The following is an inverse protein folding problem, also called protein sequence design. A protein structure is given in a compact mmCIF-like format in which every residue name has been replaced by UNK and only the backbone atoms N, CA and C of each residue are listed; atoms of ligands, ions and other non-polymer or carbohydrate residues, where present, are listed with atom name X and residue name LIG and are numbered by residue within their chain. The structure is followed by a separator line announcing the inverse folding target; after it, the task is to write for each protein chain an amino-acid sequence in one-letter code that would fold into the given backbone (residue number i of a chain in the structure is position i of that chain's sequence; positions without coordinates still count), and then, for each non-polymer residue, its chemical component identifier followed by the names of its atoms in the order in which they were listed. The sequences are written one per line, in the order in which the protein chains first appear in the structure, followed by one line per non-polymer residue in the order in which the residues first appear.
data_IF_084426642577
#
_entry.id   IF_084426642577
#
_cell.length_a   1.000
_cell.length_b   1.000
_cell.length_c   1.000
_cell.angle_alpha   90.00
_cell.angle_beta   90.00
_cell.angle_gamma   90.00
#
_symmetry.space_group_name_H-M   'P 1'
#
loop_
_entity.id
_entity.type
_entity.pdbx_description
1 polymer ?
#
# COMPACT_ATOMS: atom_id res chain seq x y z
N UNK A 1 12.69 19.80 6.56
CA UNK A 1 12.52 18.54 6.14
C UNK A 1 13.74 18.12 6.06
N UNK A 2 14.89 16.94 6.20
CA UNK A 2 15.80 16.64 5.77
C UNK A 2 15.00 15.24 4.80
N UNK A 3 16.23 14.97 3.98
CA UNK A 3 16.05 14.07 3.04
C UNK A 3 15.65 12.61 3.28
N UNK A 4 15.50 12.19 4.61
CA UNK A 4 16.21 10.91 4.72
C UNK A 4 14.58 10.43 5.38
N UNK A 5 13.36 11.09 5.60
CA UNK A 5 12.21 10.76 6.10
C UNK A 5 11.12 10.12 5.10
N UNK A 6 11.51 9.57 4.21
CA UNK A 6 11.17 9.23 2.84
C UNK A 6 11.30 7.57 2.86
N UNK A 7 10.10 6.92 2.76
CA UNK A 7 9.65 5.32 2.93
C UNK A 7 8.66 4.54 1.50
N UNK A 8 9.30 3.73 1.09
CA UNK A 8 8.49 3.22 -0.02
C UNK A 8 8.01 2.04 0.68
N UNK A 9 6.47 1.75 0.46
CA UNK A 9 5.54 0.50 0.77
C UNK A 9 5.20 -0.15 -0.61
N UNK A 10 5.73 -1.70 -0.46
CA UNK A 10 5.71 -2.54 -1.75
C UNK A 10 4.81 -3.31 -1.25
N UNK A 11 3.26 -3.90 -2.24
CA UNK A 11 2.36 -4.90 -1.85
C UNK A 11 2.72 -5.89 -2.62
N UNK A 12 3.07 -6.87 -2.56
CA UNK A 12 3.00 -7.70 -3.57
C UNK A 12 2.06 -8.98 -2.88
N UNK A 13 0.85 -9.22 -4.15
CA UNK A 13 -0.10 -10.36 -4.00
C UNK A 13 0.19 -11.58 -4.65
N UNK A 14 0.15 -12.18 -4.08
CA UNK A 14 -0.02 -13.92 -4.95
C UNK A 14 -1.20 -14.38 -5.28
N UNK A 15 -1.78 -15.46 -5.70
CA UNK A 15 -3.17 -15.99 -5.30
C UNK A 15 -3.25 -16.46 -4.22
N UNK A 16 -2.47 -16.99 -3.16
CA UNK A 16 -2.61 -17.30 -1.87
C UNK A 16 -2.14 -16.65 -0.78
N UNK A 17 -1.41 -15.50 -1.18
CA UNK A 17 -0.43 -14.68 0.09
C UNK A 17 -0.39 -12.85 -0.63
N UNK A 18 -0.71 -12.33 0.73
CA UNK A 18 -0.28 -10.79 0.56
C UNK A 18 1.16 -10.85 1.03
N UNK A 19 2.16 -10.12 0.50
CA UNK A 19 3.46 -9.52 1.45
C UNK A 19 3.37 -8.05 1.34
N UNK A 20 3.11 -7.24 2.41
CA UNK A 20 3.81 -5.81 2.50
C UNK A 20 4.99 -5.83 2.95
N UNK A 21 5.91 -4.88 2.16
CA UNK A 21 7.47 -4.64 2.33
C UNK A 21 7.52 -3.04 2.48
N UNK A 22 8.29 -2.58 3.99
CA UNK A 22 8.58 -1.21 3.69
C UNK A 22 10.38 -1.26 3.80
N UNK A 23 10.69 0.43 2.39
CA UNK A 23 12.03 -0.21 2.44
C UNK A 23 12.37 1.58 2.73
N UNK A 24 13.64 1.91 3.22
CA UNK A 24 14.08 3.17 3.31
C UNK A 24 14.91 3.95 1.73
N UNK A 25 15.23 4.78 2.39
CA UNK A 25 15.93 5.70 0.79
C UNK A 25 16.84 5.28 0.57
N UNK A 26 17.41 4.23 1.01
CA UNK A 26 18.86 3.42 0.27
C UNK A 26 18.50 1.87 -0.07
N UNK A 27 16.75 1.52 -0.25
CA UNK A 27 16.53 0.30 -0.38
C UNK A 27 16.56 -0.77 0.43
N UNK A 28 16.58 -0.53 1.53
CA UNK A 28 16.73 -1.31 2.49
C UNK A 28 15.39 -1.79 3.33
N UNK A 29 14.93 -2.82 3.41
CA UNK A 29 14.37 -3.65 4.14
C UNK A 29 13.93 -2.86 5.35
N UNK A 30 12.72 -2.16 6.11
CA UNK A 30 12.88 -1.86 7.45
C UNK A 30 11.49 -2.41 8.00
N UNK A 31 10.57 -3.04 6.95
CA UNK A 31 9.82 -4.23 8.05
C UNK A 31 9.03 -4.57 6.95
N UNK A 32 8.39 -5.78 7.23
CA UNK A 32 8.01 -6.47 6.20
C UNK A 32 6.37 -7.36 7.08
N UNK A 33 5.44 -7.66 6.08
CA UNK A 33 4.32 -8.65 6.71
C UNK A 33 4.01 -9.33 5.67
N UNK A 34 3.02 -10.40 5.94
CA UNK A 34 2.76 -11.60 4.89
C UNK A 34 1.37 -11.99 5.41
N UNK A 35 0.46 -12.53 4.93
CA UNK A 35 -0.63 -12.72 5.29
C UNK A 35 -1.25 -13.65 4.45
N UNK A 36 -2.27 -14.90 4.41
CA UNK A 36 -3.13 -15.72 3.73
C UNK A 36 -4.59 -14.28 3.50
N UNK A 37 -4.71 -14.14 1.91
CA UNK A 37 -6.00 -13.83 1.79
C UNK A 37 -7.07 -13.10 2.64
N UNK A 38 -7.26 -12.61 3.45
CA UNK A 38 -7.81 -11.72 4.00
C UNK A 38 -7.90 -10.13 3.57
N UNK A 39 -8.50 -10.11 2.48
CA UNK A 39 -8.34 -8.41 1.66
C UNK A 39 -8.70 -7.63 3.60
N UNK A 40 -9.25 -7.89 4.56
CA UNK A 40 -9.84 -6.89 5.44
C UNK A 40 -8.87 -6.90 6.40
N UNK A 41 -7.67 -7.78 6.57
CA UNK A 41 -6.79 -7.82 7.59
C UNK A 41 -5.61 -6.86 7.15
N UNK A 42 -5.17 -7.27 5.95
CA UNK A 42 -4.10 -6.22 4.86
C UNK A 42 -4.73 -5.37 4.54
N UNK A 43 -6.26 -4.85 4.65
CA UNK A 43 -6.28 -3.30 4.42
C UNK A 43 -6.38 -2.75 5.17
N UNK A 44 -6.47 -3.16 6.84
CA UNK A 44 -6.52 -2.35 7.78
C UNK A 44 -5.20 -2.51 7.97
N UNK A 45 -4.14 -3.74 8.39
CA UNK A 45 -2.75 -2.85 8.19
C UNK A 45 -2.16 -2.06 7.18
N UNK A 46 -2.76 -1.56 6.42
CA UNK A 46 -2.17 -0.66 5.57
C UNK A 46 -2.48 0.63 5.99
N UNK A 47 -4.15 0.52 6.65
CA UNK A 47 -4.82 1.76 6.95
C UNK A 47 -3.75 2.27 8.61
N UNK A 48 -3.35 1.09 9.38
CA UNK A 48 -2.43 1.19 10.99
C UNK A 48 -1.31 2.29 10.10
N UNK A 49 -0.90 1.18 9.30
CA UNK A 49 0.90 1.81 9.18
C UNK A 49 0.48 3.43 8.56
N UNK A 50 0.38 3.64 7.38
CA UNK A 50 0.01 4.95 6.98
C UNK A 50 -0.65 5.92 7.75
N UNK A 51 -1.22 5.81 8.43
CA UNK A 51 -2.07 6.80 9.27
C UNK A 51 -0.69 6.52 10.60
N UNK A 52 -0.29 6.02 11.35
CA UNK A 52 1.54 6.07 11.75
C UNK A 52 2.59 7.27 11.23
N UNK A 53 2.10 6.48 9.99
CA UNK A 53 3.31 7.35 9.06
C UNK A 53 3.21 9.03 9.40
N UNK A 54 1.44 9.24 9.23
CA UNK A 54 1.12 10.44 9.26
C UNK A 54 0.97 10.97 10.49
N UNK A 55 0.56 10.43 11.45
CA UNK A 55 0.95 11.17 12.79
C UNK A 55 2.59 11.47 13.28
N UNK A 56 3.23 10.89 12.43
CA UNK A 56 4.25 11.21 12.97
C UNK A 56 4.89 12.76 11.68
N UNK A 57 3.80 13.18 11.68
CA UNK A 57 3.86 14.15 10.26
C UNK A 57 4.50 13.78 8.58
N UNK A 58 4.90 12.39 8.60
CA UNK A 58 5.55 11.40 6.95
C UNK A 58 4.38 11.81 6.12
N UNK A 59 4.62 11.99 5.04
CA UNK A 59 3.77 11.95 3.68
C UNK A 59 4.03 10.60 3.35
N UNK A 60 2.74 9.91 2.53
CA UNK A 60 3.02 8.18 2.50
C UNK A 60 1.94 8.27 0.86
N UNK A 61 2.82 7.44 0.04
CA UNK A 61 1.73 7.70 -1.06
C UNK A 61 1.34 5.70 -1.26
N UNK A 62 0.34 5.31 -0.78
CA UNK A 62 0.00 4.04 -0.74
C UNK A 62 -0.34 3.90 -2.10
N UNK A 63 -0.13 2.88 -3.02
CA UNK A 63 0.46 2.87 -4.64
C UNK A 63 -0.74 1.52 -4.42
N UNK A 64 -1.19 1.09 -5.10
CA UNK A 64 -1.54 -0.32 -5.70
C UNK A 64 -1.27 -0.64 -6.95
N UNK A 65 -0.64 -2.00 -7.35
CA UNK A 65 -0.46 -2.54 -8.46
C UNK A 65 -2.60 -2.38 -8.99
N UNK A 66 -2.90 -2.14 -10.54
CA UNK A 66 -3.64 -2.96 -11.29
C UNK A 66 -3.07 -3.98 -11.99
N UNK A 67 -4.38 -4.82 -12.54
CA UNK A 67 -4.47 -5.87 -13.06
C UNK A 67 -3.56 -5.71 -14.43
N UNK A 68 -2.65 -6.17 -14.45
CA UNK A 68 -1.17 -6.54 -15.77
C UNK A 68 -2.22 -6.93 -16.46
N UNK A 69 -2.96 -6.79 -18.24
CA UNK A 69 -3.55 -7.10 -18.88
C UNK A 69 -2.62 -7.70 -19.90
N UNK A 70 -3.33 -7.90 -21.24
CA UNK A 70 -2.33 -9.20 -21.75
C UNK A 70 -1.19 -9.33 -22.00
N UNK A 71 -0.51 -10.71 -21.73
CA UNK A 71 0.72 -10.83 -22.19
C UNK A 71 1.20 -12.04 -21.29
N UNK A 72 2.34 -12.31 -20.99
CA UNK A 72 3.06 -13.95 -20.48
C UNK A 72 2.98 -13.95 -19.04
N UNK A 73 2.23 -12.67 -18.41
CA UNK A 73 2.06 -12.42 -16.75
C UNK A 73 0.49 -12.32 -16.87
N UNK A 74 -0.70 -12.79 -17.40
CA UNK A 74 -1.95 -12.99 -17.76
C UNK A 74 -2.28 -13.95 -16.26
N UNK A 75 -1.58 -14.38 -15.42
CA UNK A 75 -1.78 -15.53 -14.38
C UNK A 75 -2.10 -14.61 -13.31
N UNK A 76 -2.32 -13.30 -12.98
CA UNK A 76 -2.44 -12.48 -11.74
C UNK A 76 -4.25 -12.80 -11.48
N UNK A 77 -4.58 -13.19 -9.98
CA UNK A 77 -5.89 -13.91 -10.08
C UNK A 77 -7.02 -12.13 -9.99
N UNK A 78 -8.09 -12.11 -10.17
CA UNK A 78 -9.05 -11.18 -10.46
C UNK A 78 -9.08 -10.45 -9.22
N UNK A 79 -9.04 -11.18 -8.29
CA UNK A 79 -9.15 -11.09 -6.89
C UNK A 79 -8.37 -8.96 -6.45
N UNK A 80 -8.11 -9.00 -7.32
CA UNK A 80 -7.71 -7.51 -7.03
C UNK A 80 -8.60 -5.85 -7.81
N UNK A 81 -8.81 -6.82 -8.45
CA UNK A 81 -9.65 -5.80 -9.07
C UNK A 81 -11.01 -5.15 -8.23
N UNK A 82 -10.59 -4.18 -7.85
CA UNK A 82 -11.48 -3.14 -6.97
C UNK A 82 -10.51 -2.78 -5.35
N UNK A 83 -9.46 -3.14 -5.24
CA UNK A 83 -8.49 -3.22 -4.04
C UNK A 83 -8.35 -1.38 -3.42
N UNK A 84 -8.12 -0.84 -4.97
CA UNK A 84 -7.77 0.74 -5.07
C UNK A 84 -9.62 1.76 -4.47
N UNK A 85 -10.72 0.69 -4.94
CA UNK A 85 -11.86 1.76 -4.62
C UNK A 85 -12.17 1.12 -3.22
N UNK A 86 -11.55 -0.01 -2.44
CA UNK A 86 -11.41 -0.29 -1.20
C UNK A 86 -10.84 0.31 -0.52
N UNK A 87 -9.46 0.96 -0.62
CA UNK A 87 -8.76 2.22 0.01
C UNK A 87 -9.46 3.53 -0.94
N UNK A 88 -10.18 3.95 -1.49
CA UNK A 88 -10.34 5.53 -2.01
C UNK A 88 -11.92 5.48 -1.17
N UNK A 89 -12.69 4.32 -0.47
CA UNK A 89 -13.37 4.06 0.57
C UNK A 89 -13.01 3.78 1.99
N UNK A 90 -11.79 3.44 2.40
CA UNK A 90 -11.60 3.61 3.34
C UNK A 90 -11.43 4.51 4.95
N UNK A 91 -11.96 4.73 5.65
CA UNK A 91 -11.78 6.07 6.76
C UNK A 91 -10.48 6.12 7.07
N UNK A 92 -9.49 6.57 6.73
CA UNK A 92 -8.59 7.61 6.51
C UNK A 92 -8.40 8.56 8.21
N UNK A 93 -9.40 8.44 9.14
CA UNK A 93 -9.20 8.89 9.84
C UNK A 93 -10.11 10.18 10.07
N UNK A 94 -10.61 11.48 11.26
CA UNK A 94 -11.55 12.33 11.19
C UNK A 94 -10.69 14.03 10.90
N UNK A 95 -9.29 14.04 10.67
CA UNK A 95 -8.01 14.91 10.81
C UNK A 95 -8.08 15.46 9.51
N UNK A 96 -8.50 14.28 8.50
CA UNK A 96 -8.07 14.81 7.09
C UNK A 96 -6.47 14.51 6.89
N UNK A 97 -5.78 13.26 7.25
CA UNK A 97 -4.80 12.87 6.80
C UNK A 97 -4.58 12.18 5.12
N UNK A 98 -6.24 11.72 4.58
CA UNK A 98 -6.14 11.90 3.14
C UNK A 98 -6.06 13.14 2.52
N UNK A 99 -5.53 13.01 1.21
CA UNK A 99 -4.64 14.60 0.97
C UNK A 99 -3.87 14.97 1.36
N UNK A 100 -3.86 14.79 2.66
CA UNK A 100 -2.45 15.83 3.33
C UNK A 100 -1.00 15.14 3.21
N UNK A 101 -1.25 13.63 4.49
CA UNK A 101 -0.25 13.33 4.41
C UNK A 101 0.05 11.98 3.38
N UNK A 102 -1.81 11.26 3.79
CA UNK A 102 -2.28 9.95 2.52
C UNK A 102 -2.00 10.16 1.21
N UNK A 103 -2.15 9.60 0.36
CA UNK A 103 -2.39 9.67 -0.96
C UNK A 103 -2.58 8.40 -1.65
N UNK A 104 -3.61 7.93 -2.70
CA UNK A 104 -3.46 6.61 -3.02
C UNK A 104 -2.64 6.93 -4.83
N UNK A 105 -2.03 5.58 -5.25
CA UNK A 105 -1.58 6.11 -6.67
C UNK A 105 -1.05 4.51 -7.28
N UNK A 106 -1.43 4.09 -8.43
CA UNK A 106 -0.98 3.61 -8.88
C UNK A 106 0.64 2.92 -9.30
N UNK A 107 0.75 1.52 -9.84
CA UNK A 107 2.21 1.09 -9.75
C UNK A 107 2.14 1.11 -11.35
N UNK A 108 3.48 1.79 -11.97
CA UNK A 108 3.55 1.41 -13.45
C UNK A 108 3.00 2.70 -14.29
N UNK A 109 2.41 3.59 -13.74
CA UNK A 109 1.86 5.04 -14.84
C UNK A 109 2.50 6.27 -14.28
#
# INVERSE_FOLDING_TARGET
MSKSDVFIGSLDQGTTSTRFIIYDHNAKVVGSHQDVYRIGTLMELVRVLALSFADDGKRVKVCVQGSMGEGALAGMPLQLAGTRKILEFMDWGDYGAMGTFISIGAIGT
#
